data_IF_372720790297
#
_entry.id   IF_372720790297
#
_cell.length_a   1.000
_cell.length_b   1.000
_cell.length_c   1.000
_cell.angle_alpha   90.00
_cell.angle_beta   90.00
_cell.angle_gamma   90.00
#
_symmetry.space_group_name_H-M   'P 1'
#
loop_
_entity.id
_entity.type
_entity.pdbx_description
1 polymer ?
#
# COMPACT_ATOMS: atom_id res chain seq x y z
N UNK A 1 -44.91 -15.45 14.31
CA UNK A 1 -44.01 -14.27 14.16
C UNK A 1 -43.73 -15.00 16.01
N UNK A 2 -44.71 -14.62 16.91
CA UNK A 2 -44.67 -15.06 18.38
C UNK A 2 -43.69 -16.05 18.40
N UNK A 3 -44.17 -17.14 17.99
CA UNK A 3 -44.05 -18.64 18.40
C UNK A 3 -42.11 -18.72 18.00
N UNK A 4 -41.75 -18.42 16.96
CA UNK A 4 -40.46 -18.36 16.38
C UNK A 4 -39.02 -17.95 17.49
N UNK A 5 -39.52 -16.76 18.13
CA UNK A 5 -39.04 -15.73 18.93
C UNK A 5 -38.76 -16.79 20.90
N UNK A 6 -40.00 -17.35 20.92
CA UNK A 6 -40.09 -18.25 21.91
C UNK A 6 -39.28 -19.77 22.15
N UNK A 7 -38.96 -19.96 20.68
CA UNK A 7 -38.70 -21.31 20.37
C UNK A 7 -37.15 -20.79 20.32
N UNK A 8 -36.64 -19.44 19.77
CA UNK A 8 -34.93 -19.29 19.88
C UNK A 8 -34.50 -19.29 21.36
N UNK A 9 -35.31 -18.32 22.26
CA UNK A 9 -35.13 -18.05 23.54
C UNK A 9 -35.03 -19.61 24.31
N UNK A 10 -35.54 -20.67 24.29
CA UNK A 10 -35.67 -21.79 24.73
C UNK A 10 -34.12 -22.72 24.40
N UNK A 11 -33.57 -22.27 23.31
CA UNK A 11 -32.33 -23.07 22.62
C UNK A 11 -31.27 -22.25 22.76
N UNK A 12 -30.57 -21.37 23.96
CA UNK A 12 -29.37 -20.04 23.88
C UNK A 12 -28.32 -20.92 23.43
N UNK A 13 -28.21 -21.49 23.71
CA UNK A 13 -26.70 -22.36 22.86
C UNK A 13 -26.73 -22.00 21.44
N UNK A 14 -27.82 -22.09 20.88
CA UNK A 14 -27.72 -22.29 19.34
C UNK A 14 -28.00 -20.77 19.10
N UNK A 15 -28.35 -19.91 19.60
CA UNK A 15 -28.56 -18.37 19.52
C UNK A 15 -26.85 -17.93 19.82
N UNK A 16 -26.56 -17.99 21.00
CA UNK A 16 -25.01 -17.75 21.26
C UNK A 16 -23.99 -18.69 19.81
N UNK A 17 -24.21 -19.69 19.75
CA UNK A 17 -23.17 -20.56 18.60
C UNK A 17 -23.50 -19.43 17.06
N UNK A 18 -24.77 -18.95 16.97
CA UNK A 18 -25.06 -18.29 15.73
C UNK A 18 -24.50 -17.13 15.65
N UNK A 19 -24.52 -15.85 16.74
CA UNK A 19 -23.53 -14.59 17.12
C UNK A 19 -22.42 -14.53 17.19
N UNK A 20 -21.85 -15.97 17.76
CA UNK A 20 -20.43 -16.27 17.99
C UNK A 20 -20.17 -16.37 16.12
N UNK A 21 -20.65 -17.07 15.37
CA UNK A 21 -20.05 -17.04 14.06
C UNK A 21 -20.40 -16.16 13.39
N UNK A 22 -21.00 -15.14 13.72
CA UNK A 22 -21.86 -14.11 13.10
C UNK A 22 -20.55 -13.15 12.88
N UNK A 23 -20.35 -12.53 14.61
CA UNK A 23 -19.18 -11.97 14.90
C UNK A 23 -17.42 -12.66 14.19
N UNK A 24 -17.28 -13.97 14.07
CA UNK A 24 -16.12 -14.29 13.06
C UNK A 24 -16.32 -13.92 12.17
N UNK A 25 -17.22 -14.23 11.30
CA UNK A 25 -17.28 -13.68 9.79
C UNK A 25 -17.25 -12.12 9.42
N UNK A 26 -17.67 -11.32 10.70
CA UNK A 26 -17.67 -9.60 10.32
C UNK A 26 -16.10 -9.41 10.80
N UNK A 27 -15.27 -10.33 11.92
CA UNK A 27 -14.12 -9.61 12.00
C UNK A 27 -13.26 -10.22 11.07
N UNK A 28 -13.59 -11.61 10.66
CA UNK A 28 -12.60 -11.92 9.23
C UNK A 28 -12.53 -11.48 7.81
N UNK A 29 -13.65 -10.90 7.61
CA UNK A 29 -14.23 -10.01 6.15
C UNK A 29 -13.69 -8.59 6.75
N UNK A 30 -13.54 -7.87 7.90
CA UNK A 30 -13.32 -6.92 8.33
C UNK A 30 -11.70 -7.17 7.71
N UNK A 31 -10.66 -7.90 8.49
CA UNK A 31 -9.68 -7.83 8.49
C UNK A 31 -8.44 -8.29 7.73
N UNK A 32 -9.25 -9.57 6.06
CA UNK A 32 -9.07 -9.29 5.33
C UNK A 32 -9.11 -8.23 4.10
N UNK A 33 -10.44 -7.22 3.79
CA UNK A 33 -10.45 -6.33 3.71
C UNK A 33 -9.42 -5.22 3.66
N UNK A 34 -9.42 -4.76 4.93
CA UNK A 34 -8.55 -3.91 5.81
C UNK A 34 -6.83 -4.46 4.90
N UNK A 35 -6.52 -5.26 5.24
CA UNK A 35 -5.49 -5.99 4.85
C UNK A 35 -4.80 -5.97 3.38
N UNK A 36 -6.13 -5.92 2.71
CA UNK A 36 -5.72 -6.05 1.39
C UNK A 36 -5.60 -4.51 0.89
N UNK A 37 -6.41 -3.50 1.71
CA UNK A 37 -5.95 -1.93 1.17
C UNK A 37 -4.46 -1.42 1.79
N UNK A 38 -4.43 -1.67 3.06
CA UNK A 38 -2.93 -1.51 3.26
C UNK A 38 -1.98 -1.83 2.01
N UNK A 39 -2.02 -3.50 1.80
CA UNK A 39 -1.37 -3.73 1.01
C UNK A 39 -1.33 -3.19 0.04
N UNK A 40 -1.74 -2.55 -0.75
CA UNK A 40 -2.28 -1.74 -2.21
C UNK A 40 -1.91 -0.61 -2.24
N UNK A 41 -1.93 0.18 -1.04
CA UNK A 41 -1.28 1.56 -0.77
C UNK A 41 0.14 1.61 -0.06
N UNK A 42 1.02 0.19 0.48
CA UNK A 42 2.07 0.31 0.71
C UNK A 42 2.97 -0.04 -0.68
N UNK A 43 2.36 -0.54 -1.72
CA UNK A 43 3.13 -1.17 -2.69
C UNK A 43 2.89 0.69 -4.08
N UNK A 44 1.97 1.25 -3.39
CA UNK A 44 1.85 2.30 -4.45
C UNK A 44 3.09 3.29 -3.81
N UNK A 45 3.43 3.67 -2.79
CA UNK A 45 4.06 4.52 -1.61
C UNK A 45 5.58 4.37 -2.17
N UNK A 46 5.84 2.80 -2.35
CA UNK A 46 6.97 2.29 -2.63
C UNK A 46 7.62 2.47 -4.04
N UNK A 47 6.04 2.32 -4.95
CA UNK A 47 6.58 2.95 -6.47
C UNK A 47 6.72 4.31 -6.41
N UNK A 48 6.15 4.77 -5.96
CA UNK A 48 6.21 6.60 -5.84
C UNK A 48 7.45 6.90 -4.80
N UNK A 49 7.29 6.47 -4.14
CA UNK A 49 9.43 6.85 -4.02
C UNK A 49 10.16 6.54 -4.52
N UNK A 50 9.83 5.37 -5.31
CA UNK A 50 11.10 5.10 -5.74
C UNK A 50 11.37 5.85 -7.47
N UNK A 51 10.27 6.32 -7.56
CA UNK A 51 9.84 7.44 -9.26
C UNK A 51 10.70 8.35 -8.18
N UNK A 52 10.23 9.15 -7.23
CA UNK A 52 10.78 10.25 -6.98
C UNK A 52 12.29 10.51 -6.67
N UNK A 53 12.66 9.33 -6.14
CA UNK A 53 14.63 9.22 -6.06
C UNK A 53 14.87 9.45 -7.60
N UNK A 54 14.37 8.47 -8.62
CA UNK A 54 14.97 7.95 -10.39
C UNK A 54 14.52 9.64 -10.62
N UNK A 55 13.87 10.43 -10.64
CA UNK A 55 13.22 11.93 -10.97
C UNK A 55 14.37 12.75 -10.31
N UNK A 56 14.70 12.28 -9.28
CA UNK A 56 15.88 13.41 -8.11
C UNK A 56 16.77 13.07 -9.07
N UNK A 57 17.31 11.68 -9.11
CA UNK A 57 18.91 11.64 -9.58
C UNK A 57 19.29 11.64 -11.04
N UNK A 58 18.00 11.67 -11.69
CA UNK A 58 17.69 11.80 -13.74
C UNK A 58 18.21 13.71 -13.62
N UNK A 59 17.74 14.27 -12.56
CA UNK A 59 17.67 15.78 -12.15
C UNK A 59 19.31 15.81 -11.99
N UNK A 60 19.85 15.53 -11.05
CA UNK A 60 21.21 15.56 -10.86
C UNK A 60 22.03 15.36 -11.55
N UNK A 61 22.22 14.35 -11.99
CA UNK A 61 22.72 14.09 -13.85
C UNK A 61 22.44 14.95 -14.66
N UNK A 62 21.21 15.55 -14.67
CA UNK A 62 21.21 16.82 -15.91
C UNK A 62 22.01 18.30 -15.03
N UNK A 63 21.72 18.40 -14.23
CA UNK A 63 22.41 19.51 -13.66
C UNK A 63 24.02 19.56 -14.08
N UNK A 64 24.32 17.81 -13.58
CA UNK A 64 26.18 18.08 -13.24
C UNK A 64 26.49 17.97 -15.59
N UNK A 65 26.27 17.65 -15.63
CA UNK A 65 26.14 17.92 -17.61
C UNK A 65 25.89 19.08 -17.96
N UNK A 66 24.63 19.82 -17.76
CA UNK A 66 24.98 21.70 -17.98
C UNK A 66 25.81 22.40 -17.21
N UNK A 67 26.30 22.28 -15.68
CA UNK A 67 26.98 22.65 -15.25
C UNK A 67 28.43 22.17 -15.79
N UNK A 68 28.79 21.15 -16.15
CA UNK A 68 30.18 20.90 -17.36
C UNK A 68 30.10 21.70 -18.40
N UNK A 69 29.11 21.77 -19.19
CA UNK A 69 29.19 22.62 -20.78
C UNK A 69 29.23 24.02 -20.24
N UNK A 70 28.57 24.61 -19.24
CA UNK A 70 28.46 26.28 -18.56
C UNK A 70 29.79 26.70 -18.53
N UNK A 71 30.75 25.25 -17.76
CA UNK A 71 31.99 25.88 -17.51
C UNK A 71 33.04 25.67 -18.76
N UNK A 72 32.63 25.22 -20.26
CA UNK A 72 33.37 24.94 -21.37
C UNK A 72 34.23 23.19 -21.60
N UNK A 73 33.51 22.27 -20.28
CA UNK A 73 34.12 21.08 -20.19
C UNK A 73 33.26 20.62 -21.31
N UNK A 74 33.79 19.02 -21.16
CA UNK A 74 32.80 17.84 -22.28
C UNK A 74 32.75 17.29 -20.94
N UNK A 75 31.17 16.70 -21.29
CA UNK A 75 30.81 15.61 -20.33
C UNK A 75 31.34 14.05 -21.18
N UNK A 76 31.87 13.43 -20.49
CA UNK A 76 31.92 11.97 -20.83
C UNK A 76 30.89 11.06 -19.84
N UNK A 77 30.23 10.42 -21.13
CA UNK A 77 29.18 9.69 -20.54
C UNK A 77 29.57 8.59 -19.92
N UNK A 78 30.48 7.67 -20.23
CA UNK A 78 31.60 6.82 -19.69
C UNK A 78 31.69 6.55 -18.24
N UNK A 79 32.31 7.60 -18.25
CA UNK A 79 32.67 7.97 -16.42
C UNK A 79 31.97 8.66 -15.86
N UNK A 80 31.18 9.33 -16.15
CA UNK A 80 30.16 10.09 -15.57
C UNK A 80 30.66 11.43 -14.85
N UNK A 81 31.92 11.95 -15.80
CA UNK A 81 32.64 13.16 -15.34
C UNK A 81 32.56 14.33 -16.44
N UNK A 82 33.05 14.88 -15.68
CA UNK A 82 33.58 16.54 -16.69
C UNK A 82 34.77 16.67 -17.06
N UNK A 83 35.46 17.02 -18.36
CA UNK A 83 36.75 16.89 -18.76
C UNK A 83 36.52 18.44 -19.33
#
# INVERSE_FOLDING_TARGET
>A
MMAAIAWLVVRPRLVFAGAVVLVAVVILGGTYFAGRDEGARSVTDAIERQDARAEAEADGARRDVRQCADRGGVWDVATGTCE
#
